data_IF_909455730554
#
_entry.id   IF_909455730554
#
_cell.length_a   1.000
_cell.length_b   1.000
_cell.length_c   1.000
_cell.angle_alpha   90.00
_cell.angle_beta   90.00
_cell.angle_gamma   90.00
#
_symmetry.space_group_name_H-M   'P 1'
#
loop_
_entity.id
_entity.type
_entity.pdbx_description
1 polymer ?
#
# COMPACT_ATOMS: atom_id res chain seq x y z
N UNK A 1 -3.64 21.67 -11.97
CA UNK A 1 -2.41 22.47 -10.73
C UNK A 1 -3.77 22.98 -9.82
N UNK A 2 -3.73 23.16 -8.44
CA UNK A 2 -4.32 23.46 -7.44
C UNK A 2 -3.72 24.73 -6.77
N UNK A 3 -4.49 25.93 -6.28
CA UNK A 3 -4.02 26.64 -5.29
C UNK A 3 -4.32 26.84 -4.33
N UNK A 4 -3.44 27.40 -2.97
CA UNK A 4 -3.77 27.27 -1.89
C UNK A 4 -3.17 27.99 -0.68
N UNK A 5 -3.98 28.62 0.15
CA UNK A 5 -3.23 29.64 1.07
C UNK A 5 -2.23 29.31 2.33
N UNK A 6 -2.90 27.61 2.53
CA UNK A 6 -2.57 26.47 3.19
C UNK A 6 -1.03 26.18 3.08
N UNK A 7 0.20 25.70 3.69
CA UNK A 7 1.36 25.05 3.61
C UNK A 7 1.36 23.60 3.28
N UNK A 8 0.10 23.01 3.23
CA UNK A 8 -0.26 21.44 2.98
C UNK A 8 -1.44 21.46 2.25
N UNK A 9 -1.25 20.64 1.25
CA UNK A 9 -2.35 20.18 0.01
C UNK A 9 -2.49 18.30 -0.27
N UNK A 10 -3.58 18.08 -0.23
CA UNK A 10 -3.66 16.40 -0.11
C UNK A 10 -4.39 16.43 -1.60
N UNK A 11 -3.16 15.46 -2.42
CA UNK A 11 -4.10 15.09 -3.85
C UNK A 11 -4.19 13.57 -3.51
N UNK A 12 -5.38 13.10 -4.04
CA UNK A 12 -6.15 11.78 -3.79
C UNK A 12 -6.02 11.49 -5.57
N UNK A 13 -6.94 9.78 -5.68
CA UNK A 13 -6.51 9.53 -6.47
C UNK A 13 -5.73 9.46 -7.94
N UNK A 14 -4.32 9.53 -7.29
CA UNK A 14 -3.27 9.48 -8.11
C UNK A 14 -3.48 8.03 -8.79
N UNK A 15 -2.84 7.70 -10.00
CA UNK A 15 -2.36 6.62 -10.89
C UNK A 15 -1.54 5.82 -10.23
N UNK A 16 -0.54 4.88 -10.29
CA UNK A 16 0.63 4.26 -10.37
C UNK A 16 1.60 5.43 -11.13
N UNK A 17 2.32 5.82 -10.90
CA UNK A 17 3.58 6.11 -11.97
C UNK A 17 4.66 7.04 -11.13
N UNK A 18 5.61 7.74 -11.86
CA UNK A 18 6.19 8.54 -11.53
C UNK A 18 5.70 9.70 -11.57
N UNK A 19 6.11 10.92 -10.72
CA UNK A 19 5.43 12.04 -10.36
C UNK A 19 6.66 13.13 -10.13
N UNK A 20 6.38 14.10 -10.46
CA UNK A 20 7.24 15.13 -9.58
C UNK A 20 6.34 15.95 -9.45
N UNK A 21 6.49 16.70 -8.41
CA UNK A 21 5.72 17.21 -7.49
C UNK A 21 6.37 19.09 -7.49
N UNK A 22 5.95 20.20 -7.97
CA UNK A 22 6.30 21.76 -7.97
C UNK A 22 5.45 22.40 -7.25
N UNK A 23 6.14 23.16 -6.41
CA UNK A 23 5.52 24.27 -6.03
C UNK A 23 5.91 25.59 -6.61
N UNK A 24 5.33 26.57 -6.24
CA UNK A 24 5.66 28.01 -6.43
C UNK A 24 4.51 28.94 -5.53
N UNK A 25 5.07 29.85 -5.04
CA UNK A 25 4.49 30.95 -4.12
C UNK A 25 3.81 32.40 -4.99
N UNK A 26 3.12 32.19 -5.03
CA UNK A 26 1.97 33.60 -5.57
C UNK A 26 1.84 34.46 -4.55
N UNK A 27 2.18 35.91 -5.07
CA UNK A 27 1.40 36.98 -4.16
C UNK A 27 0.15 37.37 -4.32
N UNK A 28 -0.42 38.60 -3.75
CA UNK A 28 -1.72 39.09 -4.16
C UNK A 28 -1.29 39.49 -5.59
N UNK A 29 -0.81 40.10 -6.31
CA UNK A 29 -0.38 40.65 -7.77
C UNK A 29 -0.27 39.44 -8.62
N UNK A 30 -0.65 38.19 -8.14
CA UNK A 30 -0.19 37.22 -9.43
C UNK A 30 1.03 37.07 -9.30
N UNK A 31 2.17 37.55 -8.88
CA UNK A 31 3.45 37.40 -9.61
C UNK A 31 3.41 36.08 -8.58
N UNK A 32 4.60 34.73 -9.42
CA UNK A 32 5.20 33.37 -9.25
C UNK A 32 6.69 34.00 -8.37
N UNK A 33 6.77 33.27 -7.47
CA UNK A 33 8.37 33.08 -7.16
C UNK A 33 8.89 31.98 -7.54
N UNK A 34 10.54 31.63 -7.31
CA UNK A 34 11.15 30.23 -7.85
C UNK A 34 10.16 28.83 -7.83
N UNK A 35 10.22 28.11 -8.54
CA UNK A 35 9.93 26.92 -8.45
C UNK A 35 10.40 26.00 -7.57
N UNK A 36 10.26 24.66 -6.40
CA UNK A 36 10.86 24.34 -5.94
C UNK A 36 10.29 22.95 -6.14
N UNK A 37 10.92 21.76 -6.50
CA UNK A 37 10.33 20.58 -6.99
C UNK A 37 11.27 19.54 -6.45
N UNK A 38 10.12 18.45 -5.99
CA UNK A 38 10.78 17.07 -5.98
C UNK A 38 10.25 16.20 -6.72
N UNK A 39 10.25 14.91 -7.01
CA UNK A 39 10.54 13.53 -7.35
C UNK A 39 9.55 12.54 -6.45
N UNK A 40 8.68 12.17 -6.39
CA UNK A 40 8.64 10.74 -5.72
C UNK A 40 7.62 9.87 -7.03
N UNK A 41 7.14 8.51 -6.49
CA UNK A 41 6.41 7.44 -6.79
C UNK A 41 5.22 7.03 -6.13
N UNK A 42 4.67 6.47 -7.06
CA UNK A 42 3.21 5.72 -6.92
C UNK A 42 3.43 4.29 -6.98
N UNK A 43 3.61 3.51 -6.70
CA UNK A 43 3.64 2.01 -7.04
C UNK A 43 2.77 1.34 -6.23
N UNK A 44 2.45 0.32 -6.67
CA UNK A 44 2.03 -0.90 -6.62
C UNK A 44 2.67 -1.84 -5.38
N UNK A 45 2.33 -2.40 -4.31
CA UNK A 45 3.05 -3.28 -3.40
C UNK A 45 3.16 -4.56 -4.24
N UNK A 46 4.49 -4.61 -3.66
CA UNK A 46 4.98 -5.64 -4.83
C UNK A 46 4.37 -7.23 -4.03
N UNK A 47 3.89 -8.15 -4.69
CA UNK A 47 3.70 -9.63 -4.31
C UNK A 47 4.68 -9.92 -3.57
N UNK A 48 4.00 -11.05 -2.64
CA UNK A 48 5.33 -11.93 -1.62
C UNK A 48 6.45 -12.77 -2.03
N UNK A 49 7.78 -12.66 -1.88
CA UNK A 49 8.19 -13.44 -2.70
C UNK A 49 8.14 -14.93 -1.73
N UNK A 50 8.00 -15.05 -0.63
CA UNK A 50 7.89 -16.28 0.08
C UNK A 50 6.81 -15.88 1.16
N UNK A 51 6.21 -16.96 1.55
CA UNK A 51 5.30 -16.69 2.87
C UNK A 51 5.56 -17.82 4.00
N UNK A 52 6.24 -17.38 5.26
CA UNK A 52 6.60 -18.63 6.33
C UNK A 52 5.31 -18.98 6.66
N UNK A 53 5.46 -20.36 7.26
CA UNK A 53 4.48 -20.37 8.23
C UNK A 53 4.90 -21.55 9.56
N UNK A 54 4.49 -20.58 10.48
CA UNK A 54 4.99 -21.62 11.67
C UNK A 54 3.92 -22.02 12.62
N UNK A 55 3.91 -23.44 12.97
CA UNK A 55 2.96 -23.89 13.16
C UNK A 55 3.51 -24.14 14.33
N UNK A 56 2.35 -23.98 15.40
CA UNK A 56 2.28 -24.41 17.25
C UNK A 56 1.58 -25.17 18.02
N UNK A 57 1.44 -25.37 18.47
CA UNK A 57 0.87 -26.05 19.17
C UNK A 57 -0.94 -26.65 19.01
N UNK A 58 -1.68 -25.37 19.63
CA UNK A 58 -2.85 -25.09 18.81
C UNK A 58 -3.06 -23.56 18.16
N UNK A 59 -1.78 -23.27 17.58
CA UNK A 59 -1.86 -21.66 16.58
C UNK A 59 -1.30 -22.63 15.06
N UNK A 60 -1.40 -21.48 14.50
CA UNK A 60 -0.52 -21.00 13.00
C UNK A 60 -0.14 -19.67 13.06
N UNK A 61 0.94 -19.16 12.91
CA UNK A 61 1.14 -17.63 12.18
C UNK A 61 1.92 -17.93 10.80
N UNK A 62 1.32 -17.07 9.84
CA UNK A 62 1.24 -17.16 8.21
C UNK A 62 2.28 -15.68 8.38
N UNK A 63 3.50 -15.25 7.67
CA UNK A 63 4.34 -14.43 7.70
C UNK A 63 4.87 -13.90 6.19
N UNK A 64 3.86 -12.98 5.47
CA UNK A 64 4.48 -12.98 4.00
C UNK A 64 5.67 -12.04 4.36
N UNK A 65 6.60 -12.34 3.13
CA UNK A 65 8.01 -11.56 3.45
C UNK A 65 8.10 -11.29 2.00
N UNK A 66 8.33 -9.89 1.53
CA UNK A 66 8.94 -9.64 0.02
C UNK A 66 10.46 -9.39 -0.13
N UNK A 67 10.72 -9.76 -1.21
CA UNK A 67 12.42 -9.78 -2.06
C UNK A 67 13.23 -8.53 -1.66
N UNK A 68 12.36 -7.41 -1.32
CA UNK A 68 12.64 -5.70 -0.57
C UNK A 68 12.12 -5.82 0.40
N UNK A 69 12.52 -5.63 1.45
CA UNK A 69 11.94 -4.56 2.81
C UNK A 69 11.24 -3.67 2.45
N UNK A 70 9.80 -3.14 2.59
CA UNK A 70 8.75 -2.63 2.55
C UNK A 70 8.10 -2.49 4.08
N UNK A 71 8.28 -1.14 4.77
CA UNK A 71 7.79 -1.01 5.87
C UNK A 71 6.50 -1.09 5.69
N UNK A 72 5.65 -0.02 4.70
CA UNK A 72 4.60 0.53 4.39
C UNK A 72 3.41 -0.62 3.78
N UNK A 73 4.28 -1.46 3.16
CA UNK A 73 3.03 -2.93 2.85
C UNK A 73 2.75 -3.60 3.89
N UNK A 74 1.30 -3.86 4.09
CA UNK A 74 0.26 -4.72 4.30
C UNK A 74 -0.04 -5.97 3.98
N UNK A 75 -0.47 -6.78 4.55
CA UNK A 75 -1.24 -7.88 3.62
C UNK A 75 -2.48 -8.45 4.31
N UNK A 76 -3.56 -8.34 3.29
CA UNK A 76 -4.79 -9.12 3.40
C UNK A 76 -4.40 -10.68 3.47
N UNK A 77 -5.18 -11.39 4.57
CA UNK A 77 -5.46 -12.47 5.14
C UNK A 77 -6.76 -13.02 4.73
N UNK A 78 -7.00 -14.23 3.99
CA UNK A 78 -8.14 -14.90 3.25
C UNK A 78 -7.76 -16.40 3.44
N UNK A 79 -8.54 -17.13 4.23
CA UNK A 79 -9.12 -18.84 3.98
C UNK A 79 -10.66 -19.44 3.18
N UNK A 80 -10.16 -20.49 2.82
CA UNK A 80 -10.83 -20.95 1.95
C UNK A 80 -10.60 -22.69 2.73
N UNK A 81 -11.40 -23.27 2.70
CA UNK A 81 -11.16 -24.93 2.80
C UNK A 81 -10.66 -25.44 1.61
N UNK A 82 -11.14 -24.68 0.48
CA UNK A 82 -11.41 -25.35 -0.66
C UNK A 82 -10.21 -24.58 -1.45
N UNK A 83 -8.99 -25.28 -2.33
CA UNK A 83 -7.86 -24.61 -3.02
C UNK A 83 -8.62 -23.81 -3.89
N UNK A 84 -7.66 -22.44 -3.79
CA UNK A 84 -8.41 -21.17 -4.97
C UNK A 84 -7.39 -21.47 -5.72
N UNK A 85 -7.70 -21.87 -7.07
CA UNK A 85 -6.82 -21.37 -8.41
C UNK A 85 -6.24 -20.20 -9.27
N UNK A 86 -7.68 -19.67 -9.14
CA UNK A 86 -7.65 -18.52 -9.95
C UNK A 86 -8.08 -17.28 -8.32
N UNK A 87 -7.09 -16.15 -8.43
CA UNK A 87 -6.83 -15.35 -7.27
C UNK A 87 -7.79 -14.45 -7.31
N UNK A 88 -8.79 -14.33 -8.43
CA UNK A 88 -9.83 -13.32 -8.62
C UNK A 88 -10.92 -13.65 -8.05
N UNK A 89 -10.85 -15.21 -7.70
CA UNK A 89 -12.12 -15.62 -6.86
C UNK A 89 -12.17 -15.71 -5.33
N UNK A 90 -10.96 -15.22 -4.36
CA UNK A 90 -10.55 -15.18 -3.52
C UNK A 90 -11.32 -14.66 -2.44
N UNK A 91 -12.21 -13.09 -2.86
CA UNK A 91 -13.28 -11.93 -2.23
C UNK A 91 -14.25 -13.36 -2.77
N UNK A 92 -14.22 -13.87 -3.31
CA UNK A 92 -16.26 -14.51 -3.22
C UNK A 92 -16.09 -15.63 -2.77
N UNK A 93 -15.26 -16.63 -2.33
CA UNK A 93 -15.22 -17.69 -1.98
C UNK A 93 -13.96 -18.47 -1.16
N UNK A 94 -13.26 -17.17 -0.47
CA UNK A 94 -12.64 -17.36 1.16
C UNK A 94 -13.38 -16.35 2.05
N UNK A 95 -13.05 -16.52 3.38
CA UNK A 95 -13.83 -15.73 4.69
C UNK A 95 -12.15 -14.94 4.82
N UNK A 96 -12.59 -13.69 4.70
CA UNK A 96 -11.34 -12.54 5.06
C UNK A 96 -11.28 -12.68 6.21
N UNK A 97 -9.91 -12.65 7.01
CA UNK A 97 -9.11 -12.91 8.19
C UNK A 97 -9.14 -11.82 8.98
N UNK A 98 -8.45 -10.63 8.04
CA UNK A 98 -7.98 -9.36 8.59
C UNK A 98 -6.75 -8.72 7.83
N UNK A 99 -6.10 -7.81 7.94
CA UNK A 99 -4.93 -7.22 7.62
C UNK A 99 -4.00 -6.64 8.86
N UNK A 100 -2.86 -7.44 8.21
CA UNK A 100 -1.72 -6.98 9.30
C UNK A 100 0.21 -7.16 8.03
N UNK A 101 0.70 -7.65 9.13
CA UNK A 101 2.50 -8.05 8.33
C UNK A 101 2.55 -9.14 8.79
N UNK A 102 1.53 -9.91 9.33
CA UNK A 102 1.32 -11.07 9.75
C UNK A 102 0.26 -11.63 10.24
N UNK A 103 -0.33 -12.84 9.98
CA UNK A 103 -1.88 -13.11 10.56
C UNK A 103 -1.34 -14.30 11.61
N UNK A 104 -2.03 -14.55 12.80
CA UNK A 104 -1.72 -15.43 13.72
C UNK A 104 -3.18 -16.28 13.81
N UNK A 105 -3.55 -17.48 13.71
CA UNK A 105 -4.75 -17.83 14.28
C UNK A 105 -4.28 -19.17 15.67
N UNK A 106 -5.38 -19.24 16.76
CA UNK A 106 -5.42 -20.03 17.73
C UNK A 106 -6.38 -21.08 17.47
N UNK A 107 -6.25 -21.98 17.56
CA UNK A 107 -7.29 -23.29 17.70
C UNK A 107 -8.15 -23.77 18.78
#
# INVERSE_FOLDING_TARGET
TARTAETTYRFRQLALGRYTLTVRAVNARGQQGDPASVSFRINAPAKPATIELTPGYFQITAVPRLAVYDPTVQFEFWFSEKRITNTAQVEKSARYLGTGSQWTVQG
#
